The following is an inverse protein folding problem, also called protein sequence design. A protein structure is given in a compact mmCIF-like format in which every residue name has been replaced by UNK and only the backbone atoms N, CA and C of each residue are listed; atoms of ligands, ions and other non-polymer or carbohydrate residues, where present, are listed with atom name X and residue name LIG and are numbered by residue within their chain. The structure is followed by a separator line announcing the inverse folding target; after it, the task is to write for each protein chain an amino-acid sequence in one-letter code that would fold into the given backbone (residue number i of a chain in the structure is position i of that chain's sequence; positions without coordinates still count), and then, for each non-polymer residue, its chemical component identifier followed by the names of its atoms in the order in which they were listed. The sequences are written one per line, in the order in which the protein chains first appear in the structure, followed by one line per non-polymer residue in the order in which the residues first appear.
data_IF_339631187099
#
_entry.id   IF_339631187099
#
_cell.length_a   1.000
_cell.length_b   1.000
_cell.length_c   1.000
_cell.angle_alpha   90.00
_cell.angle_beta   90.00
_cell.angle_gamma   90.00
#
_symmetry.space_group_name_H-M   'P 1'
#
loop_
_entity.id
_entity.type
_entity.pdbx_description
1 polymer ?
#
# COMPACT_ATOMS: atom_id res chain seq x y z
N UNK A 1 29.36 20.87 31.22
CA UNK A 1 28.58 21.57 30.76
C UNK A 1 28.32 20.46 29.14
N UNK A 2 26.81 19.87 29.16
CA UNK A 2 26.07 19.73 27.68
C UNK A 2 25.16 21.14 27.56
N UNK A 3 25.73 21.23 26.42
CA UNK A 3 24.96 22.36 25.26
C UNK A 3 23.99 21.27 24.12
N UNK A 4 22.21 21.79 24.99
CA UNK A 4 21.54 20.75 24.07
C UNK A 4 21.60 21.36 22.77
N UNK A 5 22.04 20.62 21.75
CA UNK A 5 21.56 21.02 20.11
C UNK A 5 20.51 21.76 19.94
N UNK A 6 20.44 22.53 19.01
CA UNK A 6 18.54 23.16 18.85
C UNK A 6 18.10 22.28 17.89
N UNK A 7 17.61 21.40 17.98
CA UNK A 7 17.09 20.65 16.73
C UNK A 7 16.38 21.73 15.87
N UNK A 8 17.08 21.58 14.27
CA UNK A 8 16.11 22.69 13.31
C UNK A 8 15.92 21.74 12.56
N UNK A 9 14.52 21.54 12.54
CA UNK A 9 13.41 20.71 11.91
C UNK A 9 13.70 20.54 10.45
N UNK A 10 14.09 22.41 10.07
CA UNK A 10 13.98 22.95 8.61
C UNK A 10 15.40 21.51 7.49
N UNK A 11 16.23 21.47 9.09
CA UNK A 11 17.83 20.45 8.56
C UNK A 11 17.01 19.09 7.94
N UNK A 12 15.66 18.53 8.40
CA UNK A 12 15.80 17.43 8.26
C UNK A 12 13.94 16.80 7.45
N UNK A 13 13.55 18.18 7.17
CA UNK A 13 11.84 17.80 6.60
C UNK A 13 12.42 18.54 5.10
N UNK A 14 12.18 17.54 4.20
CA UNK A 14 12.18 18.21 2.98
C UNK A 14 11.12 18.92 2.76
N UNK A 15 10.70 19.65 1.72
CA UNK A 15 9.69 20.21 1.23
C UNK A 15 8.99 19.36 0.66
N UNK A 16 7.46 19.54 0.38
CA UNK A 16 6.79 18.74 0.00
C UNK A 16 6.80 19.13 -1.96
N UNK A 17 7.23 18.03 -2.72
CA UNK A 17 7.41 18.07 -4.25
C UNK A 17 5.75 17.89 -4.72
N UNK A 18 5.85 18.22 -6.20
CA UNK A 18 4.74 18.29 -6.76
C UNK A 18 5.39 16.77 -7.87
N UNK A 19 3.96 16.24 -7.43
CA UNK A 19 4.17 14.67 -8.01
C UNK A 19 4.13 14.70 -9.44
N UNK A 20 5.30 13.70 -10.72
CA UNK A 20 5.55 13.65 -12.11
C UNK A 20 4.39 12.33 -12.02
N UNK A 21 3.46 12.16 -11.39
CA UNK A 21 2.57 11.44 -11.62
C UNK A 21 1.33 12.15 -12.84
N UNK A 22 1.32 11.87 -13.63
CA UNK A 22 0.15 12.46 -14.56
C UNK A 22 -0.85 11.90 -15.00
N UNK A 23 -1.29 10.88 -14.85
CA UNK A 23 -1.87 9.67 -15.65
C UNK A 23 -2.93 9.33 -14.52
N UNK A 24 -3.41 10.32 -13.54
CA UNK A 24 -4.58 9.82 -12.66
C UNK A 24 -5.34 11.17 -13.17
N UNK A 25 -6.74 10.10 -13.75
CA UNK A 25 -8.08 11.46 -14.13
C UNK A 25 -8.88 11.93 -13.01
N UNK A 26 -8.65 11.31 -11.66
CA UNK A 26 -9.28 11.77 -10.61
C UNK A 26 -8.22 12.96 -9.58
N UNK A 27 -8.91 14.39 -9.30
CA UNK A 27 -8.13 15.42 -8.50
C UNK A 27 -7.90 14.95 -7.38
N UNK A 28 -8.77 14.16 -6.80
CA UNK A 28 -8.74 13.54 -5.44
C UNK A 28 -7.50 12.54 -5.21
N UNK A 29 -7.36 11.71 -5.81
CA UNK A 29 -6.73 10.85 -6.35
C UNK A 29 -5.03 11.24 -6.65
N UNK A 30 -5.09 12.48 -7.30
CA UNK A 30 -3.93 13.03 -7.67
C UNK A 30 -3.06 14.28 -6.58
N UNK A 31 -4.31 14.42 -5.83
CA UNK A 31 -4.12 15.36 -4.06
C UNK A 31 -2.83 14.40 -3.37
N UNK A 32 -3.92 12.79 -3.29
CA UNK A 32 -3.86 12.06 -2.32
C UNK A 32 -2.08 11.45 -2.77
N UNK A 33 -1.91 11.40 -4.39
CA UNK A 33 -0.51 11.42 -4.78
C UNK A 33 0.45 12.08 -4.44
N UNK A 34 0.19 13.37 -4.74
CA UNK A 34 1.00 14.44 -4.07
C UNK A 34 1.01 14.69 -2.14
N UNK A 35 0.29 14.46 -1.68
CA UNK A 35 0.39 14.01 -0.42
C UNK A 35 1.34 13.30 -0.19
N UNK A 36 1.16 11.86 -0.21
CA UNK A 36 2.15 10.77 -0.29
C UNK A 36 2.88 11.17 -0.94
N UNK A 37 3.72 11.89 -1.38
CA UNK A 37 5.03 12.17 -2.08
C UNK A 37 5.57 11.18 -3.11
N UNK A 38 4.39 10.19 -3.50
CA UNK A 38 4.78 9.22 -4.47
C UNK A 38 5.18 10.23 -6.04
N UNK A 39 6.14 9.37 -6.49
CA UNK A 39 6.99 9.60 -7.65
C UNK A 39 6.74 8.13 -9.08
N UNK A 40 7.23 9.20 -10.11
CA UNK A 40 7.02 8.10 -11.25
C UNK A 40 8.22 6.99 -10.86
N UNK A 41 9.15 7.09 -9.89
CA UNK A 41 10.15 6.06 -9.75
C UNK A 41 9.79 5.02 -8.65
N UNK A 42 9.06 5.67 -7.73
CA UNK A 42 7.99 4.60 -7.07
C UNK A 42 7.51 3.98 -7.38
N UNK A 43 6.50 4.20 -8.20
CA UNK A 43 5.93 2.94 -9.42
C UNK A 43 6.80 1.70 -10.50
N UNK A 44 8.19 2.52 -10.98
CA UNK A 44 9.18 1.69 -11.87
C UNK A 44 9.90 0.85 -10.02
N UNK A 45 10.13 0.98 -9.34
CA UNK A 45 10.29 0.38 -7.95
C UNK A 45 9.36 -0.48 -7.34
N UNK A 46 8.27 -0.17 -7.26
CA UNK A 46 7.22 -1.67 -7.10
C UNK A 46 6.80 -2.09 -8.34
N UNK A 47 7.15 -2.00 -9.43
CA UNK A 47 7.00 -2.92 -10.32
C UNK A 47 8.59 -4.26 -10.59
N UNK A 48 9.38 -3.43 -9.86
CA UNK A 48 10.49 -4.80 -9.98
C UNK A 48 10.26 -5.48 -8.59
N UNK A 49 9.51 -5.48 -8.05
CA UNK A 49 9.09 -6.16 -6.69
C UNK A 49 7.22 -7.19 -7.12
N UNK A 50 7.04 -6.86 -8.24
CA UNK A 50 5.80 -8.10 -8.68
C UNK A 50 5.77 -9.17 -8.45
N UNK A 51 6.79 -9.81 -9.04
CA UNK A 51 7.41 -11.28 -9.09
C UNK A 51 7.26 -11.98 -7.85
N UNK A 52 8.21 -10.84 -6.71
CA UNK A 52 8.30 -11.27 -5.35
C UNK A 52 6.89 -11.45 -4.64
N UNK A 53 6.24 -10.14 -4.89
CA UNK A 53 4.39 -9.81 -4.21
C UNK A 53 3.57 -10.88 -4.99
N UNK A 54 4.22 -11.83 -5.44
CA UNK A 54 3.39 -12.79 -6.28
C UNK A 54 4.02 -13.81 -6.07
N UNK A 55 4.74 -14.50 -5.97
CA UNK A 55 5.42 -15.62 -5.11
C UNK A 55 4.94 -15.77 -3.85
N UNK A 56 5.06 -14.88 -3.19
CA UNK A 56 5.07 -14.87 -1.79
C UNK A 56 3.00 -14.16 -1.21
N UNK A 57 2.50 -13.95 -2.38
CA UNK A 57 0.72 -13.71 -2.06
C UNK A 57 0.34 -14.28 -1.20
N UNK A 58 0.20 -15.98 -1.30
CA UNK A 58 -0.60 -17.00 -0.45
C UNK A 58 0.21 -16.60 1.29
N UNK A 59 1.70 -16.76 1.19
CA UNK A 59 1.96 -16.80 2.46
C UNK A 59 2.27 -15.33 3.15
N UNK A 60 1.71 -14.16 2.31
CA UNK A 60 1.10 -12.82 3.07
C UNK A 60 -0.12 -12.60 3.55
N UNK A 61 -1.08 -13.29 2.76
CA UNK A 61 -2.27 -13.22 3.06
C UNK A 61 -2.37 -14.08 4.22
N UNK A 62 -2.29 -14.96 4.43
CA UNK A 62 -2.13 -16.08 5.45
C UNK A 62 -1.48 -15.08 7.11
N UNK A 63 -0.37 -14.61 6.90
CA UNK A 63 0.18 -13.66 7.76
C UNK A 63 -0.67 -12.70 8.08
N UNK A 64 -1.34 -12.17 7.16
CA UNK A 64 -2.46 -10.98 7.48
C UNK A 64 -3.37 -11.83 8.37
N UNK A 65 -4.06 -12.69 7.69
CA UNK A 65 -4.94 -13.06 8.49
C UNK A 65 -4.77 -13.50 10.10
N UNK A 66 -3.53 -14.25 10.38
CA UNK A 66 -3.27 -14.45 11.60
C UNK A 66 -2.99 -13.08 12.44
N UNK A 67 -2.45 -11.92 11.89
CA UNK A 67 -2.83 -10.49 12.50
C UNK A 67 -4.41 -10.53 12.88
N UNK A 68 -5.15 -10.73 11.91
CA UNK A 68 -6.29 -10.85 12.72
C UNK A 68 -7.13 -11.32 13.50
N UNK A 69 -6.79 -12.71 13.67
CA UNK A 69 -6.74 -13.53 14.61
C UNK A 69 -6.73 -12.81 16.06
N UNK A 70 -4.91 -12.17 16.01
CA UNK A 70 -4.50 -11.89 17.21
C UNK A 70 -5.22 -10.54 17.82
N UNK A 71 -6.03 -10.49 17.12
CA UNK A 71 -7.18 -8.70 17.91
C UNK A 71 -8.25 -8.75 18.13
N UNK A 72 -9.08 -9.34 19.29
CA UNK A 72 -10.09 -10.01 19.83
C UNK A 72 -11.33 -9.32 19.37
N UNK A 73 -11.80 -8.46 19.27
CA UNK A 73 -12.30 -7.31 18.20
C UNK A 73 -12.63 -7.35 17.06
N UNK A 74 -11.41 -7.58 16.15
CA UNK A 74 -11.30 -7.82 14.59
C UNK A 74 -11.56 -9.00 14.07
N UNK A 75 -10.78 -10.07 15.26
CA UNK A 75 -11.31 -11.51 15.14
C UNK A 75 -13.06 -11.54 14.78
N UNK A 76 -13.66 -11.28 15.94
CA UNK A 76 -14.95 -11.43 16.00
C UNK A 76 -16.11 -10.82 14.66
N UNK A 77 -15.65 -9.48 14.61
CA UNK A 77 -15.76 -8.62 12.75
C UNK A 77 -15.68 -9.89 11.59
N UNK A 78 -14.16 -10.79 11.97
CA UNK A 78 -14.11 -10.86 10.92
C UNK A 78 -14.64 -12.47 10.63
N UNK A 79 -15.34 -13.20 11.95
CA UNK A 79 -15.72 -14.32 11.81
C UNK A 79 -17.46 -14.20 11.51
N UNK A 80 -17.70 -12.70 11.88
CA UNK A 80 -19.07 -12.62 11.29
C UNK A 80 -18.93 -12.20 9.90
N UNK A 81 -18.69 -11.64 9.46
CA UNK A 81 -18.67 -11.09 7.90
C UNK A 81 -17.51 -12.31 7.16
N UNK A 82 -16.59 -12.89 7.35
CA UNK A 82 -15.72 -13.99 6.60
C UNK A 82 -15.39 -15.34 7.34
N UNK A 83 -14.30 -15.67 6.81
CA UNK A 83 -13.75 -16.89 6.70
C UNK A 83 -12.44 -16.99 6.25
N UNK A 84 -11.67 -17.67 6.78
CA UNK A 84 -10.03 -18.07 6.05
C UNK A 84 -10.57 -18.32 4.85
N UNK A 85 -10.80 -19.21 4.40
CA UNK A 85 -10.79 -19.51 2.95
C UNK A 85 -11.20 -18.50 1.83
N UNK A 86 -12.31 -17.53 2.26
CA UNK A 86 -12.71 -16.19 1.48
C UNK A 86 -11.88 -15.42 1.78
N UNK A 87 -10.93 -14.74 2.45
CA UNK A 87 -9.98 -13.74 3.14
C UNK A 87 -8.85 -14.17 2.05
N UNK A 88 -8.06 -15.36 2.06
CA UNK A 88 -7.18 -15.95 1.75
C UNK A 88 -6.98 -15.81 0.53
N UNK A 89 -8.04 -16.51 -0.32
CA UNK A 89 -7.91 -16.62 -1.83
C UNK A 89 -8.28 -14.99 -2.34
N UNK A 90 -9.03 -14.26 -1.74
CA UNK A 90 -9.54 -12.75 -2.12
C UNK A 90 -7.75 -11.72 -2.01
N UNK A 91 -7.04 -11.91 -1.36
CA UNK A 91 -6.07 -11.41 -0.84
C UNK A 91 -5.07 -11.86 -1.81
N UNK A 92 -4.51 -12.98 -2.02
CA UNK A 92 -3.78 -14.07 -2.84
C UNK A 92 -3.98 -13.37 -4.38
N UNK A 93 -5.37 -13.24 -4.53
CA UNK A 93 -5.93 -12.93 -5.78
C UNK A 93 -5.46 -11.34 -5.98
N UNK A 94 -5.88 -10.57 -4.80
CA UNK A 94 -5.45 -9.31 -4.92
C UNK A 94 -3.77 -8.59 -5.62
N UNK A 95 -3.34 -9.50 -4.44
CA UNK A 95 -1.76 -9.55 -5.20
C UNK A 95 -1.31 -9.87 -6.69
N UNK A 96 -1.95 -10.88 -6.91
CA UNK A 96 -1.54 -11.24 -8.02
C UNK A 96 -2.20 -10.31 -9.16
N UNK A 97 -3.35 -9.41 -8.83
CA UNK A 97 -3.91 -8.86 -9.70
C UNK A 97 -3.37 -7.41 -9.90
N UNK A 98 -2.42 -7.25 -8.80
CA UNK A 98 -1.94 -5.67 -9.20
C UNK A 98 -1.26 -5.21 -9.84
N UNK A 99 -0.48 -6.87 -10.76
CA UNK A 99 0.32 -6.93 -11.95
C UNK A 99 -0.81 -6.36 -13.12
N UNK A 100 -1.80 -5.98 -12.94
CA UNK A 100 -3.40 -5.14 -14.08
C UNK A 100 -2.93 -3.71 -13.81
N UNK A 101 -3.13 -3.49 -12.64
CA UNK A 101 -3.21 -2.30 -12.58
C UNK A 101 -2.35 -0.96 -12.78
N UNK A 102 -1.20 -1.42 -12.24
CA UNK A 102 0.31 -1.18 -12.59
C UNK A 102 0.28 -0.40 -14.63
N UNK A 103 0.09 -1.64 -15.08
CA UNK A 103 0.31 -1.79 -16.22
C UNK A 103 -1.10 -0.92 -17.01
N UNK A 104 -1.69 -1.06 -16.31
CA UNK A 104 -3.14 -0.45 -17.26
C UNK A 104 -3.44 1.01 -16.62
N UNK A 105 -2.45 1.68 -15.94
CA UNK A 105 -2.90 2.80 -15.54
C UNK A 105 -3.82 2.82 -14.74
N UNK A 106 -3.33 2.88 -13.18
CA UNK A 106 -5.19 3.57 -12.50
C UNK A 106 -6.58 3.33 -12.84
N UNK A 107 -7.08 1.69 -13.51
CA UNK A 107 -8.49 2.01 -13.48
C UNK A 107 -8.92 0.62 -13.54
N UNK A 108 -9.95 0.15 -12.95
CA UNK A 108 -10.49 -0.28 -12.45
C UNK A 108 -10.09 -1.75 -11.88
N UNK A 109 -10.33 -1.65 -10.05
CA UNK A 109 -11.01 -2.72 -9.08
C UNK A 109 -11.65 -2.09 -8.17
N UNK A 110 -12.86 -1.96 -8.51
CA UNK A 110 -13.92 -1.66 -7.43
C UNK A 110 -15.54 -1.64 -8.10
N UNK A 111 -16.06 -3.00 -8.69
CA UNK A 111 -17.33 -2.48 -8.76
C UNK A 111 -18.32 -1.15 -8.03
#
# INVERSE_FOLDING_TARGET
MLFPAKFKASEHISPIKVSDISSVGSPTIQNWIHLCQLTQKDLEALKKIDDLMETHAAAIADRHYQMIMDIPHIKEIFNTYSEYGRYTTLITKYYKTHQTCIERGIYSVLP
#
